data_IF_139267142580
#
_entry.id   IF_139267142580
#
_cell.length_a   1.000
_cell.length_b   1.000
_cell.length_c   1.000
_cell.angle_alpha   90.00
_cell.angle_beta   90.00
_cell.angle_gamma   90.00
#
_symmetry.space_group_name_H-M   'P 1'
#
loop_
_entity.id
_entity.type
_entity.pdbx_description
1 polymer ?
#
# COMPACT_ATOMS: atom_id res chain seq x y z
N UNK A 1 51.11 47.51 -20.29
CA UNK A 1 50.90 49.26 -20.25
C UNK A 1 52.62 49.82 -19.74
N UNK A 2 53.45 49.03 -19.05
CA UNK A 2 54.69 49.62 -18.76
C UNK A 2 55.65 49.35 -19.97
N UNK A 3 55.50 48.53 -21.00
CA UNK A 3 56.08 48.52 -21.95
C UNK A 3 55.76 48.95 -23.25
N UNK A 4 54.14 49.94 -23.32
CA UNK A 4 53.93 50.50 -24.23
C UNK A 4 54.37 52.30 -23.96
N UNK A 5 54.42 53.04 -22.86
CA UNK A 5 55.05 53.64 -22.18
C UNK A 5 56.24 54.24 -22.25
N UNK A 6 57.57 54.50 -22.29
CA UNK A 6 58.86 54.81 -21.92
C UNK A 6 58.93 56.73 -21.97
N UNK A 7 59.85 57.07 -20.82
CA UNK A 7 60.24 58.09 -20.26
C UNK A 7 60.23 59.63 -21.77
N UNK A 8 59.75 60.47 -21.99
CA UNK A 8 59.78 61.30 -23.21
C UNK A 8 59.13 61.36 -24.25
N UNK A 9 58.31 60.11 -24.33
CA UNK A 9 57.33 59.84 -25.02
C UNK A 9 56.45 61.14 -25.69
N UNK A 10 57.11 61.48 -26.91
CA UNK A 10 55.94 62.82 -27.17
C UNK A 10 54.70 62.80 -27.44
N UNK A 11 54.17 61.76 -27.93
CA UNK A 11 52.78 60.93 -28.73
C UNK A 11 51.86 60.29 -27.18
N UNK A 12 52.14 60.45 -25.77
CA UNK A 12 51.55 59.70 -24.84
C UNK A 12 49.82 60.07 -25.09
N UNK A 13 49.61 61.23 -25.74
CA UNK A 13 48.61 61.60 -25.09
C UNK A 13 47.56 60.85 -26.83
N UNK A 14 47.75 60.54 -27.50
CA UNK A 14 47.58 60.08 -29.39
C UNK A 14 47.58 58.00 -28.57
N UNK A 15 48.29 57.92 -28.28
CA UNK A 15 48.31 56.58 -28.07
C UNK A 15 47.50 55.74 -26.83
N UNK A 16 47.30 56.99 -26.04
CA UNK A 16 46.14 56.94 -24.91
C UNK A 16 44.87 56.97 -25.54
N UNK A 17 44.53 58.22 -26.66
CA UNK A 17 43.34 58.13 -27.11
C UNK A 17 43.49 57.08 -28.05
N UNK A 18 43.77 56.50 -28.59
CA UNK A 18 43.93 55.39 -29.23
C UNK A 18 43.82 54.10 -28.75
N UNK A 19 44.20 54.35 -27.62
CA UNK A 19 43.91 52.94 -26.46
C UNK A 19 42.63 53.21 -26.11
N UNK A 20 41.89 54.34 -25.94
CA UNK A 20 40.10 54.49 -25.43
C UNK A 20 39.45 54.42 -26.98
N UNK A 21 39.68 54.64 -27.95
CA UNK A 21 39.29 53.84 -28.76
C UNK A 21 39.13 52.79 -29.26
N UNK A 22 40.00 52.19 -29.14
CA UNK A 22 40.30 50.20 -29.12
C UNK A 22 39.63 49.68 -27.94
N UNK A 23 38.87 50.41 -26.99
CA UNK A 23 38.42 50.06 -25.95
C UNK A 23 36.62 50.53 -26.18
N UNK A 24 36.79 50.92 -26.89
CA UNK A 24 35.20 51.67 -27.05
C UNK A 24 35.18 50.90 -28.72
N UNK A 25 35.62 50.61 -29.07
CA UNK A 25 35.36 49.84 -30.46
C UNK A 25 35.88 48.17 -30.34
N UNK A 26 35.98 47.68 -29.49
CA UNK A 26 37.00 46.44 -29.49
C UNK A 26 35.67 45.59 -29.66
N UNK A 27 35.92 44.38 -29.61
CA UNK A 27 35.32 42.81 -30.33
C UNK A 27 35.19 42.48 -28.87
N UNK A 28 35.92 42.99 -27.58
CA UNK A 28 35.44 42.31 -26.39
C UNK A 28 34.38 42.46 -25.70
N UNK A 29 33.58 41.90 -25.35
CA UNK A 29 32.50 41.82 -24.48
C UNK A 29 33.09 41.81 -22.96
N UNK A 30 34.38 42.77 -23.22
CA UNK A 30 34.88 42.98 -21.36
C UNK A 30 33.80 43.58 -20.88
N UNK A 31 33.43 42.83 -19.99
CA UNK A 31 32.83 42.87 -19.06
C UNK A 31 32.39 44.06 -18.20
N UNK A 32 31.46 45.04 -18.09
CA UNK A 32 31.38 46.15 -17.76
C UNK A 32 31.80 45.84 -16.51
N UNK A 33 32.90 46.51 -15.80
CA UNK A 33 33.20 46.75 -14.52
C UNK A 33 32.77 47.13 -13.74
N UNK A 34 31.81 47.70 -14.46
CA UNK A 34 30.24 48.81 -13.88
C UNK A 34 29.16 48.11 -13.23
N UNK A 35 29.28 46.79 -14.05
CA UNK A 35 28.05 46.38 -14.38
C UNK A 35 27.09 46.86 -15.48
N UNK A 36 26.64 45.80 -16.39
CA UNK A 36 26.17 46.15 -17.90
C UNK A 36 25.47 44.90 -18.80
N UNK A 37 24.58 45.18 -19.11
CA UNK A 37 23.48 43.62 -20.02
C UNK A 37 25.11 43.32 -20.90
N UNK A 38 24.84 42.21 -20.60
CA UNK A 38 25.46 40.83 -22.04
C UNK A 38 24.23 41.10 -23.17
N UNK A 39 24.73 41.12 -24.45
CA UNK A 39 23.92 40.84 -25.49
C UNK A 39 24.60 40.32 -26.37
N UNK A 40 23.95 39.40 -27.26
CA UNK A 40 24.67 38.63 -28.09
C UNK A 40 24.72 36.69 -27.84
N UNK A 41 25.47 36.04 -28.29
CA UNK A 41 25.99 34.59 -28.20
C UNK A 41 27.04 34.49 -27.07
N UNK A 42 26.64 33.74 -26.11
CA UNK A 42 27.74 33.31 -24.87
C UNK A 42 28.31 32.17 -24.89
N UNK A 43 29.29 31.66 -26.18
CA UNK A 43 30.35 30.37 -26.41
C UNK A 43 31.16 30.50 -25.10
N UNK A 44 30.96 29.33 -24.46
CA UNK A 44 32.36 28.93 -23.45
C UNK A 44 32.49 27.45 -23.35
N UNK A 45 33.65 27.28 -23.70
CA UNK A 45 34.28 25.53 -23.60
C UNK A 45 34.69 25.14 -22.00
N UNK A 46 34.52 26.11 -20.93
CA UNK A 46 34.88 26.23 -19.93
C UNK A 46 33.40 26.40 -19.20
N UNK A 47 33.49 25.80 -17.52
CA UNK A 47 32.40 26.12 -17.08
C UNK A 47 32.33 27.30 -16.29
N UNK A 48 30.80 27.61 -16.83
CA UNK A 48 30.29 29.53 -16.52
C UNK A 48 29.99 29.10 -15.16
N UNK A 49 30.35 30.15 -14.14
CA UNK A 49 29.60 30.62 -12.83
C UNK A 49 29.49 31.69 -13.04
N UNK A 50 27.68 31.04 -11.90
CA UNK A 50 26.77 32.78 -12.14
C UNK A 50 26.10 32.61 -10.54
N UNK A 51 26.53 34.04 -10.41
CA UNK A 51 26.15 34.07 -8.71
C UNK A 51 26.57 35.58 -9.01
N UNK A 52 25.92 36.26 -7.75
CA UNK A 52 25.52 38.11 -7.34
C UNK A 52 26.42 38.14 -5.86
N UNK A 53 27.82 39.03 -6.09
CA UNK A 53 27.83 39.50 -4.32
C UNK A 53 27.51 40.36 -3.58
N UNK A 54 26.57 39.28 -2.88
CA UNK A 54 25.55 40.15 -1.86
C UNK A 54 23.91 40.26 -2.38
N UNK A 55 23.42 39.26 -2.82
CA UNK A 55 21.74 38.85 -2.82
C UNK A 55 21.34 39.14 -3.99
N UNK A 56 19.88 38.69 -4.59
CA UNK A 56 19.89 37.72 -5.63
C UNK A 56 19.23 38.22 -7.16
N UNK A 57 19.56 37.67 -8.05
CA UNK A 57 19.84 37.61 -9.19
C UNK A 57 18.23 36.61 -9.60
N UNK A 58 17.37 37.19 -10.17
CA UNK A 58 16.62 36.11 -11.35
C UNK A 58 17.43 35.27 -12.38
N UNK A 59 18.42 34.61 -11.84
CA UNK A 59 19.23 33.88 -12.65
C UNK A 59 18.93 32.42 -13.00
N UNK A 60 19.72 31.56 -13.63
CA UNK A 60 19.82 30.33 -13.77
C UNK A 60 20.92 30.56 -12.85
N UNK A 61 20.23 30.34 -11.79
CA UNK A 61 20.69 30.32 -9.87
C UNK A 61 21.01 28.69 -9.44
N UNK A 62 22.61 28.40 -9.33
CA UNK A 62 22.10 27.70 -7.77
C UNK A 62 22.53 29.14 -6.33
N UNK A 63 20.89 29.40 -6.34
CA UNK A 63 20.47 30.59 -5.40
C UNK A 63 20.26 30.06 -4.27
N UNK A 64 21.10 30.21 -3.15
CA UNK A 64 20.54 29.87 -1.71
C UNK A 64 20.10 31.32 -1.21
N UNK A 65 18.48 30.52 -1.18
CA UNK A 65 18.11 31.88 -0.74
C UNK A 65 18.51 32.26 0.73
N UNK A 66 19.17 32.83 1.24
CA UNK A 66 19.70 33.16 2.55
C UNK A 66 19.68 34.54 2.91
N UNK A 67 18.85 35.10 3.72
CA UNK A 67 18.92 36.22 4.82
C UNK A 67 17.97 37.18 5.33
N UNK A 68 16.87 36.48 4.98
CA UNK A 68 15.56 37.14 5.84
C UNK A 68 14.96 36.16 6.72
N UNK A 69 14.06 36.08 7.81
CA UNK A 69 13.07 35.11 8.05
C UNK A 69 12.72 35.41 7.35
N UNK A 70 11.99 34.30 6.59
CA UNK A 70 10.37 34.31 6.07
C UNK A 70 9.50 34.06 6.95
N UNK A 71 8.15 35.09 7.23
CA UNK A 71 7.63 35.13 8.45
C UNK A 71 6.57 34.23 8.14
N UNK A 72 6.89 33.41 8.49
CA UNK A 72 5.71 32.26 9.08
C UNK A 72 4.48 31.63 7.42
N UNK A 73 5.11 32.43 6.08
CA UNK A 73 3.72 32.58 4.89
C UNK A 73 3.93 31.24 3.99
N UNK A 74 4.89 30.51 4.35
CA UNK A 74 5.00 29.32 3.37
C UNK A 74 5.35 29.42 2.24
N UNK A 75 5.91 30.44 1.17
CA UNK A 75 6.32 31.24 0.52
C UNK A 75 7.24 30.36 -0.85
N UNK A 76 6.46 30.05 -1.80
CA UNK A 76 7.62 29.09 -2.44
C UNK A 76 8.49 30.35 -3.34
N UNK A 77 9.84 29.93 -3.48
CA UNK A 77 11.03 30.32 -3.70
C UNK A 77 11.61 29.90 -4.80
N UNK A 78 11.58 30.30 -6.08
CA UNK A 78 12.77 29.69 -7.07
C UNK A 78 14.16 29.97 -6.59
N UNK A 79 14.93 28.48 -6.52
CA UNK A 79 16.26 28.32 -6.37
C UNK A 79 16.87 28.28 -7.56
N UNK A 80 16.16 27.55 -8.27
CA UNK A 80 16.67 26.68 -10.04
C UNK A 80 16.08 26.90 -10.92
N UNK A 81 16.06 27.38 -12.51
CA UNK A 81 14.77 27.37 -13.32
C UNK A 81 16.02 26.83 -14.49
N UNK A 82 14.94 25.45 -15.09
CA UNK A 82 15.70 25.46 -16.57
C UNK A 82 14.52 25.45 -17.99
N UNK A 83 14.41 26.54 -18.47
CA UNK A 83 13.89 26.74 -19.82
C UNK A 83 14.01 25.62 -21.04
N UNK A 84 13.36 24.64 -21.38
CA UNK A 84 12.55 23.90 -22.11
C UNK A 84 12.24 24.58 -23.55
N UNK A 85 12.53 24.48 -24.73
CA UNK A 85 12.42 24.95 -26.30
C UNK A 85 10.89 23.94 -26.29
N UNK A 86 9.62 24.27 -27.17
CA UNK A 86 9.05 23.85 -27.76
C UNK A 86 8.99 23.25 -28.62
N UNK A 87 8.62 22.22 -29.74
CA UNK A 87 8.28 22.12 -31.02
C UNK A 87 7.77 22.51 -31.97
N UNK A 88 7.63 23.32 -32.43
CA UNK A 88 6.68 23.79 -33.58
C UNK A 88 4.99 22.82 -33.89
N UNK A 89 4.37 22.93 -33.70
CA UNK A 89 2.94 22.65 -33.84
C UNK A 89 3.14 20.87 -33.15
N UNK A 90 4.00 20.70 -32.51
CA UNK A 90 3.62 19.12 -31.64
C UNK A 90 3.83 19.99 -29.75
N UNK A 91 4.46 21.07 -29.53
CA UNK A 91 4.15 21.17 -27.76
C UNK A 91 5.29 22.94 -27.59
N UNK A 92 4.65 23.48 -26.91
CA UNK A 92 5.08 24.87 -26.54
C UNK A 92 6.04 25.09 -25.79
N UNK A 93 6.80 26.07 -25.81
CA UNK A 93 7.74 26.44 -24.56
C UNK A 93 7.56 26.74 -23.04
N UNK A 94 8.42 26.03 -22.57
CA UNK A 94 8.20 25.71 -20.97
C UNK A 94 9.46 26.16 -19.83
N UNK A 95 9.31 25.67 -19.16
CA UNK A 95 10.14 25.73 -18.13
C UNK A 95 10.29 24.51 -16.42
N UNK A 96 10.90 24.41 -16.65
CA UNK A 96 11.35 23.46 -14.95
C UNK A 96 11.74 24.55 -14.28
N UNK A 97 11.06 24.25 -13.01
CA UNK A 97 11.66 25.42 -11.68
C UNK A 97 11.80 24.76 -11.02
N UNK A 98 12.87 24.43 -9.48
CA UNK A 98 13.28 24.03 -8.43
C UNK A 98 12.75 25.20 -7.28
N UNK A 99 12.02 25.10 -6.77
CA UNK A 99 11.30 25.79 -5.64
C UNK A 99 11.73 25.18 -3.88
N UNK A 100 11.89 26.09 -3.60
CA UNK A 100 11.80 25.93 -1.80
C UNK A 100 11.07 26.84 -1.00
N UNK A 101 10.66 26.31 0.37
CA UNK A 101 9.83 26.76 0.43
C UNK A 101 9.86 26.18 2.58
N UNK A 102 9.62 27.10 3.47
CA UNK A 102 9.37 26.14 4.78
C UNK A 102 8.43 24.73 4.84
N UNK A 103 8.95 23.70 5.61
CA UNK A 103 8.31 22.73 5.73
C UNK A 103 6.61 23.07 6.24
N UNK A 104 6.01 21.83 6.35
CA UNK A 104 4.62 21.99 6.55
C UNK A 104 4.75 22.59 8.51
N UNK A 105 5.62 22.34 9.25
CA UNK A 105 5.65 22.46 10.71
C UNK A 105 6.22 23.74 10.30
N UNK A 106 5.66 24.69 11.38
CA UNK A 106 5.96 25.78 12.29
C UNK A 106 7.56 26.07 12.96
N UNK A 107 8.15 24.86 13.28
CA UNK A 107 9.20 24.76 13.73
C UNK A 107 10.68 24.45 12.63
N UNK A 108 11.99 24.69 12.51
CA UNK A 108 12.90 24.68 11.81
C UNK A 108 13.19 23.45 11.55
N UNK A 109 12.60 22.53 11.64
CA UNK A 109 12.62 21.16 10.99
C UNK A 109 12.37 20.47 9.52
N UNK A 110 11.87 21.46 8.61
CA UNK A 110 12.02 20.79 7.41
C UNK A 110 11.88 21.81 6.39
N UNK A 111 12.07 21.57 5.11
CA UNK A 111 12.43 22.56 4.05
C UNK A 111 11.34 21.51 2.31
N UNK A 112 10.86 22.46 2.15
CA UNK A 112 9.85 21.38 0.84
C UNK A 112 10.86 22.25 0.06
N UNK A 113 10.99 20.91 -1.46
CA UNK A 113 11.68 21.22 -2.46
C UNK A 113 10.66 20.45 -3.49
N UNK A 114 10.31 21.50 -4.41
CA UNK A 114 8.92 21.40 -5.24
C UNK A 114 9.92 21.23 -6.94
N UNK A 115 9.38 20.58 -7.86
CA UNK A 115 9.69 20.92 -9.40
C UNK A 115 8.11 21.35 -9.81
N UNK A 116 8.24 22.85 -10.31
CA UNK A 116 6.84 22.98 -11.46
C UNK A 116 7.36 23.04 -13.00
N UNK A 117 6.25 22.60 -13.38
CA UNK A 117 6.45 22.55 -15.06
C UNK A 117 5.23 23.64 -15.32
N UNK A 118 5.75 25.18 -15.81
CA UNK A 118 4.76 26.03 -16.75
C UNK A 118 4.93 26.19 -17.90
N UNK A 119 3.32 25.92 -18.64
CA UNK A 119 3.47 26.25 -19.82
C UNK A 119 3.16 27.76 -20.49
N UNK A 120 4.20 28.40 -20.88
CA UNK A 120 4.45 30.20 -21.47
C UNK A 120 3.11 30.71 -21.81
N UNK A 121 2.31 29.71 -22.67
CA UNK A 121 0.95 30.15 -23.51
C UNK A 121 0.16 30.08 -22.94
N UNK A 122 -0.36 29.39 -22.20
CA UNK A 122 -1.65 29.16 -21.44
C UNK A 122 -1.80 29.48 -19.89
N UNK A 123 -0.04 30.09 -19.44
CA UNK A 123 -0.07 30.61 -18.12
C UNK A 123 -0.57 29.40 -16.67
N UNK A 124 -0.67 28.11 -17.14
CA UNK A 124 -1.24 27.08 -16.60
C UNK A 124 0.19 26.53 -15.80
N UNK A 125 0.29 27.24 -14.76
CA UNK A 125 0.94 26.80 -13.45
C UNK A 125 0.18 25.26 -13.01
N UNK A 126 0.39 24.28 -14.02
CA UNK A 126 -0.12 23.23 -13.00
C UNK A 126 0.02 22.69 -12.00
N UNK A 127 -0.55 21.66 -11.07
CA UNK A 127 -0.33 21.43 -9.83
C UNK A 127 1.21 20.76 -9.80
N UNK A 128 2.24 21.28 -8.94
CA UNK A 128 3.51 20.88 -8.60
C UNK A 128 3.73 19.16 -8.93
N UNK A 129 4.38 18.84 -10.28
CA UNK A 129 4.70 17.37 -10.30
C UNK A 129 4.85 16.37 -9.45
N UNK A 130 6.33 16.87 -8.91
CA UNK A 130 7.06 16.14 -7.40
C UNK A 130 7.02 17.47 -6.58
N UNK A 131 6.50 17.03 -4.89
CA UNK A 131 7.25 17.59 -4.17
C UNK A 131 7.94 16.67 -3.41
N UNK A 132 8.93 16.92 -2.81
CA UNK A 132 9.96 16.42 -1.75
C UNK A 132 9.71 17.17 -0.66
N UNK A 133 9.71 16.88 0.47
CA UNK A 133 9.45 17.29 1.76
C UNK A 133 10.34 16.54 2.82
N UNK A 134 10.76 17.66 3.55
CA UNK A 134 12.01 17.19 4.90
C UNK A 134 11.22 16.24 5.50
N UNK A 135 10.11 15.73 5.91
CA UNK A 135 10.06 14.63 6.54
C UNK A 135 9.78 13.25 6.06
N UNK A 136 10.52 13.21 4.48
CA UNK A 136 10.94 12.14 3.99
C UNK A 136 9.16 11.73 2.93
N UNK A 137 8.41 12.73 3.29
CA UNK A 137 7.34 12.74 2.38
C UNK A 137 7.39 13.18 0.83
N UNK A 138 6.92 12.30 0.15
CA UNK A 138 7.33 12.62 -1.54
C UNK A 138 5.61 12.38 -2.45
N UNK A 139 5.21 13.65 -3.01
CA UNK A 139 4.12 13.16 -3.39
C UNK A 139 4.27 13.77 -5.34
N UNK A 140 3.15 12.95 -5.77
CA UNK A 140 3.23 13.14 -7.14
C UNK A 140 1.74 13.48 -7.44
N UNK A 141 1.41 14.82 -8.11
CA UNK A 141 0.13 15.01 -8.17
C UNK A 141 -0.24 14.32 -9.40
N UNK A 142 -1.94 13.98 -9.81
CA UNK A 142 -2.01 12.83 -10.70
C UNK A 142 -1.70 12.11 -10.35
N UNK A 143 -1.87 10.90 -12.14
CA UNK A 143 -1.14 9.64 -11.44
C UNK A 143 0.53 9.72 -11.57
N UNK A 144 1.03 8.56 -10.86
CA UNK A 144 2.72 8.51 -11.13
C UNK A 144 2.46 6.90 -11.92
N UNK A 145 3.00 6.72 -12.68
CA UNK A 145 3.12 5.69 -13.87
C UNK A 145 4.68 4.76 -13.66
N UNK A 146 4.66 3.93 -13.24
CA UNK A 146 6.57 3.17 -13.35
C UNK A 146 6.43 2.62 -14.40
N UNK A 147 7.26 2.67 -15.03
CA UNK A 147 6.99 1.64 -16.44
C UNK A 147 7.89 0.76 -16.04
N UNK A 148 8.66 0.44 -14.77
CA UNK A 148 9.40 -0.83 -14.31
C UNK A 148 8.51 -1.24 -12.67
N UNK A 149 9.81 -1.37 -11.92
CA UNK A 149 9.06 -2.03 -10.69
C UNK A 149 9.15 -0.86 -8.83
N UNK A 150 7.89 -0.55 -9.01
CA UNK A 150 7.62 0.39 -7.82
C UNK A 150 7.97 -0.83 -6.22
N UNK A 151 8.79 -0.47 -5.70
CA UNK A 151 9.47 -1.21 -4.28
C UNK A 151 8.86 -0.24 -3.23
N UNK A 152 7.90 -0.43 -2.50
CA UNK A 152 7.24 0.10 -0.95
C UNK A 152 7.93 -0.78 -0.01
N UNK A 153 9.23 0.46 1.02
CA UNK A 153 9.78 -0.14 1.98
C UNK A 153 10.87 -1.33 1.82
N UNK A 154 11.62 -1.36 3.24
CA UNK A 154 12.74 -2.34 2.93
C UNK A 154 11.75 -3.66 3.34
N UNK A 155 13.02 -5.05 2.86
CA UNK A 155 12.67 -6.21 3.21
C UNK A 155 12.51 -6.79 4.57
N UNK A 156 11.25 -6.96 5.19
CA UNK A 156 10.69 -8.34 6.44
C UNK A 156 11.68 -8.44 7.29
N UNK A 157 12.18 -7.11 7.64
CA UNK A 157 12.00 -7.44 9.25
C UNK A 157 11.28 -6.07 10.17
N UNK A 158 9.78 -5.63 9.66
CA UNK A 158 8.82 -5.24 10.26
C UNK A 158 8.23 -6.12 10.94
N UNK A 159 7.24 -5.98 11.67
CA UNK A 159 6.06 -6.99 12.90
C UNK A 159 4.83 -6.76 11.74
N UNK A 160 4.58 -8.10 11.87
CA UNK A 160 2.99 -8.57 10.92
C UNK A 160 1.93 -7.29 11.17
N UNK A 161 1.06 -6.86 10.37
CA UNK A 161 -0.21 -6.48 10.16
C UNK A 161 0.15 -4.90 9.84
N UNK A 162 1.74 -4.20 10.15
CA UNK A 162 1.80 -2.99 9.51
C UNK A 162 1.45 -3.07 8.07
N UNK A 163 0.71 -1.42 8.35
CA UNK A 163 0.68 -1.01 6.97
C UNK A 163 1.48 -0.41 6.06
N UNK A 164 1.79 -1.24 5.04
CA UNK A 164 3.24 -1.22 3.93
C UNK A 164 2.92 -0.45 2.66
N UNK A 165 1.80 -0.21 2.20
CA UNK A 165 0.70 0.58 1.04
C UNK A 165 -0.52 0.94 1.19
N UNK A 166 -0.79 2.19 0.96
CA UNK A 166 -2.25 2.23 1.37
C UNK A 166 -2.50 2.79 -0.10
N UNK A 167 -4.06 2.55 -0.96
CA UNK A 167 -4.42 3.31 -1.65
C UNK A 167 -5.87 3.84 -1.32
N UNK A 168 -6.18 4.71 -1.08
CA UNK A 168 -6.51 5.81 -0.20
C UNK A 168 -8.16 4.98 -0.69
N UNK A 169 -9.38 4.52 -0.46
CA UNK A 169 -10.84 4.27 -0.68
C UNK A 169 -10.47 3.00 -1.53
N UNK A 170 -9.71 2.10 -1.69
CA UNK A 170 -9.46 1.23 -2.81
C UNK A 170 -8.76 -0.12 -2.03
N UNK A 171 -7.81 0.13 -1.55
CA UNK A 171 -6.90 -1.29 -0.88
C UNK A 171 -5.56 -0.95 -0.42
N UNK A 172 -5.30 -1.56 0.60
CA UNK A 172 -3.94 -1.62 1.62
C UNK A 172 -3.68 -3.19 1.74
N UNK A 173 -1.81 -3.34 1.67
CA UNK A 173 -1.24 -4.16 1.65
C UNK A 173 -0.27 -3.49 3.07
N UNK A 174 0.19 -5.03 3.35
CA UNK A 174 -0.01 -4.79 5.24
C UNK A 174 1.52 -6.08 5.27
N UNK A 175 2.13 -5.96 5.99
CA UNK A 175 3.22 -7.05 6.27
C UNK A 175 2.62 -8.19 6.70
N UNK A 176 3.13 -9.14 5.92
CA UNK A 176 2.81 -10.77 6.25
C UNK A 176 4.02 -11.38 6.27
N UNK A 177 4.57 -12.27 7.48
CA UNK A 177 5.53 -13.09 7.47
C UNK A 177 5.27 -14.74 7.40
N UNK A 178 3.97 -15.02 7.02
CA UNK A 178 3.90 -16.29 7.00
C UNK A 178 4.19 -17.27 5.61
N UNK A 179 4.52 -18.34 5.65
CA UNK A 179 4.97 -19.36 4.22
C UNK A 179 3.57 -19.47 3.81
N UNK A 180 2.30 -19.57 4.34
CA UNK A 180 0.78 -19.70 4.25
C UNK A 180 0.48 -19.01 4.69
N UNK A 181 -0.65 -18.41 4.63
CA UNK A 181 -1.54 -17.42 5.16
C UNK A 181 -2.17 -17.66 6.30
N UNK A 182 -2.41 -16.93 7.70
CA UNK A 182 -2.71 -17.73 8.62
C UNK A 182 -3.29 -16.20 9.71
N UNK A 183 -4.15 -16.36 10.29
CA UNK A 183 -5.63 -16.28 10.74
C UNK A 183 -5.79 -15.15 11.22
N UNK A 184 -4.89 -14.22 11.61
CA UNK A 184 -5.17 -12.27 12.49
C UNK A 184 -4.93 -11.46 11.51
N UNK A 185 -4.69 -11.77 10.33
CA UNK A 185 -3.87 -10.60 9.04
C UNK A 185 -3.94 -10.90 7.91
N UNK A 186 -4.47 -10.05 6.91
CA UNK A 186 -4.73 -10.55 5.40
C UNK A 186 -3.35 -9.27 5.17
N UNK A 187 -2.40 -10.10 3.54
CA UNK A 187 -1.65 -9.22 3.45
C UNK A 187 -2.63 -8.17 2.30
N UNK A 188 -3.28 -8.43 1.78
CA UNK A 188 -4.11 -7.29 1.46
C UNK A 188 -5.76 -7.42 1.37
N UNK A 189 -6.23 -5.73 2.02
CA UNK A 189 -7.79 -5.71 2.19
C UNK A 189 -8.10 -4.95 0.65
N UNK A 190 -9.36 -5.52 0.30
CA UNK A 190 -9.56 -4.40 -0.55
C UNK A 190 -10.96 -3.80 -0.17
N UNK A 191 -11.57 -2.77 -0.31
CA UNK A 191 -12.72 -2.10 -0.51
C UNK A 191 -13.73 -2.17 -1.25
N UNK A 192 -15.20 -2.31 -1.34
CA UNK A 192 -16.43 -2.66 -1.87
C UNK A 192 -16.63 -1.31 -2.91
N UNK A 193 -17.39 -1.14 -3.69
CA UNK A 193 -17.53 -0.49 -5.09
C UNK A 193 -19.37 -0.11 -4.46
N UNK A 194 -19.34 0.90 -3.61
CA UNK A 194 -20.92 1.34 -3.00
C UNK A 194 -22.24 0.94 -3.80
N UNK A 195 -21.92 1.36 -5.07
CA UNK A 195 -23.04 1.26 -5.96
C UNK A 195 -23.19 0.03 -6.19
N UNK A 196 -22.41 -0.91 -6.35
CA UNK A 196 -22.19 -2.53 -6.97
C UNK A 196 -21.65 -3.20 -5.78
N UNK A 197 -21.43 -3.00 -4.69
CA UNK A 197 -21.03 -3.92 -3.63
C UNK A 197 -19.41 -5.14 -3.91
N UNK A 198 -19.06 -4.57 -5.67
CA UNK A 198 -18.11 -5.08 -5.76
C UNK A 198 -16.92 -4.83 -5.29
N UNK A 199 -15.83 -5.70 -4.67
CA UNK A 199 -14.64 -5.48 -4.21
C UNK A 199 -13.41 -6.04 -5.17
N UNK A 200 -13.81 -7.37 -6.04
CA UNK A 200 -13.21 -7.72 -6.84
C UNK A 200 -13.96 -8.49 -7.82
N UNK A 201 -13.14 -8.44 -8.81
CA UNK A 201 -13.59 -8.96 -10.43
C UNK A 201 -12.31 -9.65 -11.53
N UNK A 202 -12.56 -10.63 -11.43
CA UNK A 202 -11.35 -11.22 -12.82
C UNK A 202 -12.17 -12.10 -13.83
N UNK A 203 -11.64 -11.60 -14.71
CA UNK A 203 -12.13 -12.11 -16.29
C UNK A 203 -11.56 -13.71 -16.58
N UNK A 204 -10.82 -13.58 -15.83
CA UNK A 204 -10.50 -15.29 -15.42
C UNK A 204 -10.32 -16.05 -14.36
N UNK A 205 -9.61 -17.36 -13.61
CA UNK A 205 -10.01 -18.22 -12.77
C UNK A 205 -9.19 -17.38 -11.17
N UNK A 206 -9.92 -17.59 -10.46
CA UNK A 206 -9.05 -17.44 -9.12
C UNK A 206 -8.76 -18.69 -8.77
N UNK A 207 -7.32 -18.49 -8.44
CA UNK A 207 -6.40 -19.69 -7.71
C UNK A 207 -6.41 -20.08 -6.20
N UNK A 208 -6.71 -20.94 -6.06
CA UNK A 208 -6.57 -20.83 -4.35
C UNK A 208 -5.95 -22.18 -4.13
N UNK A 209 -4.97 -22.34 -2.50
CA UNK A 209 -4.45 -23.44 -2.54
C UNK A 209 -5.29 -24.43 -1.36
N UNK A 210 -6.67 -23.79 -1.45
CA UNK A 210 -7.88 -24.47 -0.64
C UNK A 210 -8.15 -25.82 -1.83
N UNK A 211 -9.30 -26.70 -1.30
CA UNK A 211 -9.81 -27.73 -2.28
C UNK A 211 -11.11 -27.67 -1.85
N UNK A 212 -12.09 -26.87 -1.23
CA UNK A 212 -13.53 -26.89 -0.39
C UNK A 212 -14.08 -25.27 -0.48
N UNK A 213 -15.29 -25.16 -1.13
CA UNK A 213 -16.09 -23.99 -0.28
C UNK A 213 -16.66 -24.54 0.93
N UNK A 214 -16.19 -23.43 1.80
CA UNK A 214 -16.69 -23.77 3.87
C UNK A 214 -17.61 -22.41 3.96
N UNK A 215 -18.39 -22.29 4.86
CA UNK A 215 -19.21 -21.58 5.45
C UNK A 215 -19.04 -21.56 6.99
N UNK A 216 -18.51 -20.48 7.60
CA UNK A 216 -19.06 -20.12 9.35
C UNK A 216 -19.95 -20.63 9.46
N UNK A 217 -20.51 -21.86 10.25
CA UNK A 217 -21.51 -22.12 11.21
C UNK A 217 -21.25 -22.31 12.76
N UNK A 218 -22.45 -21.40 13.45
CA UNK A 218 -22.22 -21.33 14.69
C UNK A 218 -22.68 -22.55 15.38
N UNK A 219 -21.72 -22.97 16.39
CA UNK A 219 -22.05 -23.71 17.42
C UNK A 219 -22.60 -23.60 18.12
N UNK A 220 -23.77 -24.60 18.57
CA UNK A 220 -24.37 -24.71 19.92
C UNK A 220 -23.11 -24.66 21.15
N UNK A 221 -23.87 -23.99 22.31
CA UNK A 221 -23.50 -23.76 23.29
C UNK A 221 -22.77 -24.67 24.48
N UNK A 222 -23.15 -26.28 24.38
CA UNK A 222 -23.11 -27.12 25.21
C UNK A 222 -22.48 -27.90 23.75
N UNK A 223 -21.83 -27.70 23.01
CA UNK A 223 -20.93 -28.50 21.79
C UNK A 223 -19.68 -28.34 21.95
N UNK A 224 -18.40 -29.79 21.93
CA UNK A 224 -17.33 -29.51 22.21
C UNK A 224 -16.60 -28.73 21.09
N UNK A 225 -15.00 -28.86 21.37
CA UNK A 225 -14.67 -28.39 19.95
C UNK A 225 -14.33 -29.88 18.82
N UNK A 226 -14.21 -29.28 17.69
CA UNK A 226 -14.45 -30.39 16.53
C UNK A 226 -13.02 -30.35 15.76
N UNK A 227 -12.72 -31.46 15.67
CA UNK A 227 -11.29 -31.23 14.88
C UNK A 227 -11.66 -31.26 13.47
N UNK A 228 -10.49 -31.06 12.32
CA UNK A 228 -10.79 -30.40 11.05
C UNK A 228 -10.68 -31.73 10.74
N UNK A 229 -11.69 -32.36 9.68
CA UNK A 229 -12.22 -33.18 9.10
C UNK A 229 -13.00 -34.42 9.91
N UNK A 230 -13.43 -34.03 11.05
CA UNK A 230 -14.71 -33.99 11.53
C UNK A 230 -15.78 -34.08 11.17
N UNK A 231 -16.68 -35.17 11.08
CA UNK A 231 -17.90 -35.28 10.96
C UNK A 231 -19.00 -34.42 11.87
N UNK A 232 -19.90 -33.51 11.65
CA UNK A 232 -20.69 -32.89 12.58
C UNK A 232 -22.38 -32.85 12.35
N UNK A 233 -23.15 -32.81 13.43
CA UNK A 233 -24.38 -32.78 13.38
C UNK A 233 -24.67 -31.01 12.82
N UNK A 234 -26.00 -30.72 12.26
CA UNK A 234 -26.66 -29.96 12.29
C UNK A 234 -27.81 -29.73 13.37
N UNK A 235 -27.88 -29.03 13.67
CA UNK A 235 -29.29 -29.56 14.81
C UNK A 235 -30.47 -28.57 13.97
N UNK A 236 -31.84 -28.30 14.43
CA UNK A 236 -32.79 -27.90 14.15
C UNK A 236 -32.98 -26.62 14.21
N UNK A 237 -32.04 -25.62 14.66
CA UNK A 237 -31.87 -24.76 14.76
C UNK A 237 -30.91 -24.28 13.91
N UNK A 238 -30.24 -24.63 13.23
CA UNK A 238 -28.99 -24.58 11.74
C UNK A 238 -27.65 -24.59 12.84
N UNK A 239 -27.92 -24.90 14.27
CA UNK A 239 -26.58 -25.01 14.98
C UNK A 239 -25.70 -26.45 14.47
N UNK A 240 -24.06 -26.06 14.85
CA UNK A 240 -23.39 -26.97 14.88
C UNK A 240 -23.66 -28.50 15.82
N UNK A 241 -24.11 -29.36 15.95
CA UNK A 241 -23.57 -30.61 17.14
C UNK A 241 -22.46 -31.54 17.04
N UNK A 242 -22.51 -32.28 18.89
CA UNK A 242 -21.65 -33.65 18.49
C UNK A 242 -22.93 -34.31 18.59
N UNK A 243 -23.74 -34.12 18.76
CA UNK A 243 -24.97 -34.98 19.22
C UNK A 243 -26.13 -35.78 18.37
N UNK A 244 -25.64 -36.63 18.21
CA UNK A 244 -26.74 -37.90 16.95
C UNK A 244 -28.26 -37.21 17.23
N UNK A 245 -28.66 -37.42 18.69
CA UNK A 245 -29.89 -37.04 18.81
C UNK A 245 -30.78 -35.76 18.13
N UNK A 246 -29.71 -34.99 18.57
CA UNK A 246 -30.06 -33.47 18.05
C UNK A 246 -29.97 -32.60 16.75
N UNK A 247 -29.08 -33.95 15.95
CA UNK A 247 -28.91 -33.50 14.15
C UNK A 247 -30.04 -34.16 13.65
N UNK A 248 -30.20 -33.26 12.85
CA UNK A 248 -31.75 -33.44 11.89
C UNK A 248 -30.72 -33.21 10.21
N UNK A 249 -29.51 -32.79 9.74
CA UNK A 249 -28.52 -32.83 8.90
C UNK A 249 -26.82 -33.13 9.33
N UNK A 250 -25.58 -33.46 8.69
CA UNK A 250 -24.79 -33.83 9.12
C UNK A 250 -23.92 -32.86 7.71
N UNK A 251 -22.76 -32.69 8.29
CA UNK A 251 -21.69 -32.33 7.04
C UNK A 251 -20.23 -32.52 7.74
N UNK A 252 -18.96 -32.12 7.10
CA UNK A 252 -17.60 -32.11 7.29
C UNK A 252 -16.96 -30.58 7.66
N UNK A 253 -16.29 -31.21 8.84
CA UNK A 253 -15.32 -29.87 9.36
C UNK A 253 -14.51 -29.52 8.59
N UNK A 254 -14.12 -28.04 7.62
CA UNK A 254 -13.06 -28.12 6.90
C UNK A 254 -12.01 -27.86 7.19
N UNK A 255 -11.02 -28.82 6.65
CA UNK A 255 -9.23 -28.29 6.99
C UNK A 255 -8.68 -27.77 6.19
N UNK A 256 -8.73 -27.25 4.94
CA UNK A 256 -8.22 -25.81 3.88
C UNK A 256 -9.23 -25.59 3.14
N UNK A 257 -10.16 -24.76 3.13
CA UNK A 257 -11.40 -23.99 2.10
C UNK A 257 -10.58 -23.05 1.48
N UNK A 258 -11.05 -23.22 0.38
CA UNK A 258 -10.36 -22.09 -0.81
C UNK A 258 -11.20 -20.57 -0.90
N UNK A 259 -12.49 -20.76 -0.45
CA UNK A 259 -13.52 -19.77 -0.64
C UNK A 259 -13.97 -19.92 0.84
N UNK A 260 -14.53 -18.83 2.07
CA UNK A 260 -15.22 -19.20 3.05
C UNK A 260 -16.40 -17.74 3.21
N UNK A 261 -17.41 -18.33 2.98
CA UNK A 261 -18.71 -17.89 3.00
C UNK A 261 -19.12 -17.64 4.63
N UNK A 262 -19.85 -16.34 5.08
CA UNK A 262 -20.75 -16.31 6.57
C UNK A 262 -19.73 -15.84 7.37
N UNK A 263 -18.46 -14.79 6.78
CA UNK A 263 -17.54 -13.91 7.70
C UNK A 263 -18.44 -13.04 8.44
N UNK A 264 -19.41 -12.60 9.06
CA UNK A 264 -20.14 -12.01 9.80
C UNK A 264 -20.25 -12.24 11.22
N UNK A 265 -19.83 -13.64 11.53
CA UNK A 265 -19.99 -14.32 13.08
C UNK A 265 -19.43 -12.93 14.52
N UNK A 266 -18.16 -12.19 13.97
CA UNK A 266 -18.00 -11.21 14.78
C UNK A 266 -18.72 -9.65 14.88
N UNK A 267 -19.54 -9.80 13.90
CA UNK A 267 -20.20 -8.66 13.50
C UNK A 267 -20.91 -7.89 14.90
N UNK A 268 -21.32 -8.25 15.69
CA UNK A 268 -21.75 -7.74 17.29
C UNK A 268 -21.17 -7.50 17.98
N UNK A 269 -19.54 -7.30 17.79
CA UNK A 269 -18.33 -6.55 18.43
C UNK A 269 -18.21 -5.48 18.11
N UNK A 270 -18.39 -5.25 17.23
CA UNK A 270 -18.35 -3.82 16.53
C UNK A 270 -17.41 -3.58 15.49
N UNK A 271 -16.72 -2.42 15.64
CA UNK A 271 -15.60 -2.29 15.11
C UNK A 271 -14.45 -2.33 15.44
N UNK A 272 -13.20 -3.10 15.39
CA UNK A 272 -12.00 -2.94 15.92
C UNK A 272 -11.65 -1.44 15.90
N UNK A 273 -10.95 -0.84 17.19
CA UNK A 273 -10.38 0.06 17.81
C UNK A 273 -9.55 0.88 17.04
N UNK A 274 -10.03 2.01 16.29
CA UNK A 274 -8.43 2.39 15.61
C UNK A 274 -6.98 3.45 16.31
N UNK A 275 -6.26 2.73 15.98
CA UNK A 275 -4.84 3.45 16.25
C UNK A 275 -5.15 5.16 16.60
N UNK A 276 -4.58 5.55 17.71
CA UNK A 276 -5.09 7.18 18.32
C UNK A 276 -4.34 7.89 16.80
N UNK A 277 -4.50 9.10 16.59
CA UNK A 277 -3.45 10.14 16.14
C UNK A 277 -2.95 11.06 16.62
N UNK A 278 -2.07 11.16 17.19
CA UNK A 278 -1.56 11.96 17.91
C UNK A 278 -2.16 13.52 17.54
N UNK A 279 -2.58 14.44 18.58
CA UNK A 279 -2.96 15.23 18.09
C UNK A 279 -1.74 16.81 18.39
N UNK A 280 -2.06 18.06 17.55
CA UNK A 280 -1.32 18.92 17.38
C UNK A 280 -1.11 19.64 19.09
N UNK A 281 0.01 20.26 19.50
CA UNK A 281 0.62 20.58 20.77
C UNK A 281 -0.10 19.44 21.81
N UNK A 282 -0.20 17.82 21.70
CA UNK A 282 -0.15 16.89 22.73
C UNK A 282 0.79 16.53 23.35
N UNK A 283 0.75 16.61 24.55
CA UNK A 283 2.36 16.64 25.33
C UNK A 283 2.92 15.56 25.68
N UNK A 284 4.42 14.74 25.82
CA UNK A 284 4.28 13.29 25.56
C UNK A 284 3.63 12.31 26.38
N UNK A 285 3.26 13.04 27.43
CA UNK A 285 2.97 12.20 28.75
C UNK A 285 1.55 11.66 28.54
N UNK A 286 0.78 12.68 27.82
CA UNK A 286 -0.80 12.40 26.92
C UNK A 286 -0.15 11.19 26.16
N UNK A 287 0.24 11.88 25.41
CA UNK A 287 0.37 11.03 23.92
C UNK A 287 0.29 9.40 24.43
N UNK A 288 1.68 9.28 25.36
CA UNK A 288 1.94 7.96 26.01
C UNK A 288 0.48 6.98 26.73
N UNK A 289 -0.08 8.09 27.34
CA UNK A 289 -1.55 7.74 27.90
C UNK A 289 -2.46 7.27 26.94
N UNK A 290 -2.62 7.80 26.20
CA UNK A 290 -3.34 7.75 24.65
C UNK A 290 -3.02 6.77 23.88
N UNK A 291 -2.00 6.12 23.68
CA UNK A 291 -1.70 5.10 23.39
C UNK A 291 -1.82 3.81 24.12
N UNK A 292 -1.34 3.72 25.34
CA UNK A 292 -1.39 3.23 26.47
C UNK A 292 -3.21 2.50 26.69
N UNK A 293 -3.75 3.42 26.61
CA UNK A 293 -5.49 2.91 26.55
C UNK A 293 -6.20 2.49 25.16
N UNK A 294 -5.69 2.98 23.78
CA UNK A 294 -5.87 2.32 22.55
C UNK A 294 -5.10 0.72 22.96
N UNK A 295 -3.98 0.79 23.37
CA UNK A 295 -3.25 -0.56 22.86
C UNK A 295 -4.12 -1.81 24.40
N UNK A 296 -4.54 -0.87 25.19
CA UNK A 296 -5.65 -2.26 26.05
C UNK A 296 -7.27 -2.60 25.55
N UNK A 297 -7.83 -1.30 24.95
CA UNK A 297 -8.77 -1.27 24.07
C UNK A 297 -9.10 -2.48 23.06
N UNK A 298 -7.88 -2.61 22.30
CA UNK A 298 -7.57 -3.86 21.10
C UNK A 298 -7.23 -4.98 21.47
N UNK A 299 -6.18 -4.90 22.79
CA UNK A 299 -6.48 -6.20 23.04
C UNK A 299 -7.53 -6.69 24.07
N UNK A 300 -8.35 -5.98 24.43
CA UNK A 300 -10.03 -6.32 24.98
C UNK A 300 -10.54 -7.17 23.45
N UNK A 301 -10.75 -6.33 22.19
CA UNK A 301 -11.25 -6.25 21.40
C UNK A 301 -11.02 -7.68 20.97
N UNK A 302 -9.43 -7.88 20.69
CA UNK A 302 -8.79 -9.02 19.74
C UNK A 302 -9.43 -10.22 21.24
N UNK A 303 -9.29 -9.85 22.15
CA UNK A 303 -9.68 -11.52 23.43
C UNK A 303 -10.61 -11.59 23.22
N UNK A 304 -12.19 -10.44 23.00
CA UNK A 304 -12.92 -10.87 22.51
C UNK A 304 -13.70 -11.42 21.01
N UNK A 305 -12.61 -11.17 20.32
CA UNK A 305 -12.82 -11.80 19.18
C UNK A 305 -12.51 -13.00 18.99
N UNK A 306 -11.19 -13.82 19.79
CA UNK A 306 -10.79 -14.75 19.85
C UNK A 306 -11.95 -15.53 20.20
N UNK A 307 -12.69 -15.39 21.36
CA UNK A 307 -13.63 -15.84 22.27
C UNK A 307 -14.58 -16.45 21.50
N UNK A 308 -15.46 -14.82 20.38
CA UNK A 308 -16.39 -15.43 19.41
C UNK A 308 -15.39 -16.24 18.35
N UNK A 309 -14.53 -16.50 17.72
CA UNK A 309 -14.12 -17.21 16.76
C UNK A 309 -14.38 -18.52 17.32
N UNK A 310 -14.33 -19.00 18.62
CA UNK A 310 -13.97 -20.75 19.22
C UNK A 310 -15.66 -20.48 19.34
N UNK A 311 -16.56 -19.69 18.80
CA UNK A 311 -18.31 -20.39 18.98
C UNK A 311 -18.38 -20.48 17.58
N UNK A 312 -17.59 -20.51 16.34
CA UNK A 312 -18.19 -21.04 15.15
C UNK A 312 -17.15 -22.20 14.40
N UNK A 313 -17.30 -22.57 13.67
CA UNK A 313 -16.70 -23.86 12.74
C UNK A 313 -17.15 -23.49 11.06
N UNK A 314 -15.79 -23.56 10.34
CA UNK A 314 -16.00 -23.67 8.69
C UNK A 314 -16.52 -25.15 9.10
N UNK A 315 -17.57 -25.04 7.99
CA UNK A 315 -18.16 -26.34 7.29
C UNK A 315 -18.06 -26.32 5.92
N UNK A 316 -17.43 -27.47 5.62
CA UNK A 316 -17.47 -27.35 3.92
C UNK A 316 -18.67 -27.99 3.30
N UNK A 317 -19.04 -27.22 2.14
CA UNK A 317 -20.58 -27.38 1.75
C UNK A 317 -20.38 -27.57 -0.37
N UNK A 318 -18.88 -27.35 -0.41
CA UNK A 318 -18.49 -28.33 -2.07
C UNK A 318 -17.20 -28.70 -1.81
N UNK A 319 -16.59 -29.53 -2.56
CA UNK A 319 -15.56 -29.93 -3.20
C UNK A 319 -15.29 -31.05 -2.29
N UNK A 320 -13.42 -31.13 -2.22
CA UNK A 320 -12.98 -31.74 -1.83
C UNK A 320 -12.28 -32.23 -0.29
N UNK A 321 -12.89 -32.83 0.69
CA UNK A 321 -12.55 -32.53 1.95
C UNK A 321 -11.70 -34.06 2.81
N UNK A 322 -10.63 -33.92 3.29
CA UNK A 322 -10.33 -35.03 4.03
C UNK A 322 -10.99 -35.46 5.66
N UNK A 323 -11.73 -36.41 5.59
CA UNK A 323 -12.64 -36.95 6.95
C UNK A 323 -12.09 -37.98 7.58
N UNK A 324 -11.74 -37.84 8.58
CA UNK A 324 -11.21 -38.72 9.80
C UNK A 324 -12.02 -39.72 9.82
N UNK A 325 -11.84 -40.74 9.18
CA UNK A 325 -12.18 -42.18 8.69
C UNK A 325 -11.36 -42.50 7.93
N UNK A 326 -10.41 -44.11 8.64
CA UNK A 326 -9.56 -44.63 7.89
C UNK A 326 -10.28 -46.31 7.43
N UNK A 327 -9.54 -46.43 6.46
CA UNK A 327 -9.94 -47.91 5.90
C UNK A 327 -11.37 -47.84 4.98
N UNK A 328 -11.21 -47.44 4.47
CA UNK A 328 -11.91 -46.91 3.26
C UNK A 328 -11.53 -47.11 1.85
N UNK A 329 -12.03 -47.69 1.10
CA UNK A 329 -11.84 -47.40 -0.53
C UNK A 329 -12.30 -46.65 -1.63
N UNK A 330 -11.59 -45.77 -2.17
CA UNK A 330 -12.26 -44.83 -3.30
C UNK A 330 -13.93 -45.90 -3.86
N UNK A 331 -14.74 -45.00 -4.06
CA UNK A 331 -15.97 -45.26 -4.58
C UNK A 331 -17.09 -45.63 -3.26
N UNK A 332 -16.35 -45.43 -2.25
CA UNK A 332 -17.38 -45.55 -1.34
C UNK A 332 -18.14 -44.27 -0.83
N UNK A 333 -19.47 -44.33 -0.18
CA UNK A 333 -19.78 -42.88 0.70
C UNK A 333 -19.69 -43.22 1.63
N UNK A 334 -19.69 -42.20 2.54
CA UNK A 334 -19.56 -42.13 4.45
C UNK A 334 -20.71 -41.48 4.67
N UNK A 335 -21.20 -42.40 5.46
CA UNK A 335 -22.61 -42.37 5.79
C UNK A 335 -22.61 -41.70 7.39
N UNK A 336 -23.15 -41.04 8.19
CA UNK A 336 -22.75 -40.48 9.30
C UNK A 336 -23.63 -41.79 10.28
N UNK A 337 -23.19 -42.27 11.26
CA UNK A 337 -23.81 -42.60 12.10
C UNK A 337 -23.82 -42.74 13.65
N UNK A 338 -24.53 -43.00 14.40
CA UNK A 338 -24.25 -43.07 16.28
C UNK A 338 -23.06 -44.14 16.51
N UNK A 339 -22.33 -43.52 17.06
CA UNK A 339 -21.37 -44.22 18.43
C UNK A 339 -21.75 -43.83 20.23
N UNK A 340 -22.42 -44.38 20.74
CA UNK A 340 -23.10 -43.46 21.75
C UNK A 340 -23.67 -42.54 21.90
N UNK A 341 -23.30 -41.55 21.85
CA UNK A 341 -23.96 -40.21 21.71
C UNK A 341 -22.93 -39.67 21.08
N UNK A 342 -21.83 -39.74 20.36
CA UNK A 342 -21.60 -39.16 19.54
C UNK A 342 -21.84 -39.86 17.90
N UNK A 343 -21.39 -38.84 16.62
CA UNK A 343 -21.49 -38.65 15.27
C UNK A 343 -19.89 -39.03 14.83
N UNK A 344 -20.16 -40.62 14.64
CA UNK A 344 -19.17 -40.98 13.50
C UNK A 344 -19.44 -41.58 12.09
N UNK A 345 -18.35 -41.86 11.18
CA UNK A 345 -18.61 -42.06 10.17
C UNK A 345 -18.61 -43.36 9.90
N UNK A 346 -19.43 -44.13 8.51
CA UNK A 346 -19.31 -45.68 8.42
C UNK A 346 -18.98 -45.66 6.66
N UNK A 347 -18.14 -45.75 6.17
CA UNK A 347 -18.24 -46.15 4.78
C UNK A 347 -18.43 -47.47 4.27
N UNK A 348 -19.58 -46.71 3.37
CA UNK A 348 -20.44 -48.15 2.85
C UNK A 348 -20.14 -48.19 0.91
N UNK A 349 -20.48 -49.19 0.80
CA UNK A 349 -20.48 -49.77 -1.00
C UNK A 349 -21.18 -49.18 -1.16
N UNK A 350 -21.62 -49.25 -2.45
CA UNK A 350 -22.61 -47.99 -3.07
C UNK A 350 -23.89 -49.30 -3.82
N UNK A 351 -23.27 -50.48 -4.04
CA UNK A 351 -24.21 -51.71 -4.01
C UNK A 351 -24.88 -52.42 -2.73
N UNK A 352 -24.42 -51.61 -1.53
CA UNK A 352 -24.93 -51.50 -0.03
C UNK A 352 -25.74 -50.61 0.26
N UNK A 353 -26.19 -49.60 -0.47
CA UNK A 353 -26.42 -48.27 -0.32
C UNK A 353 -28.06 -48.56 -0.04
N UNK A 354 -28.29 -48.12 0.68
CA UNK A 354 -30.13 -47.85 0.75
C UNK A 354 -30.21 -46.67 0.54
N UNK A 355 -31.26 -45.87 0.20
CA UNK A 355 -31.52 -44.84 -0.55
C UNK A 355 -31.95 -43.67 1.03
N UNK A 356 -32.23 -44.22 2.10
CA UNK A 356 -32.17 -42.91 3.27
C UNK A 356 -30.63 -42.77 3.86
N UNK A 357 -29.77 -44.20 3.85
CA UNK A 357 -28.16 -43.51 4.00
C UNK A 357 -27.74 -42.97 2.96
N UNK A 358 -27.97 -42.93 1.63
CA UNK A 358 -27.45 -42.30 0.69
C UNK A 358 -27.92 -40.38 0.41
N UNK A 359 -29.20 -40.31 1.15
CA UNK A 359 -29.73 -39.55 1.10
C UNK A 359 -28.85 -38.20 2.55
N UNK A 360 -28.56 -39.04 3.55
CA UNK A 360 -27.80 -38.49 4.57
C UNK A 360 -26.03 -39.09 4.09
N UNK A 361 -25.51 -39.31 3.10
CA UNK A 361 -24.34 -39.27 3.15
C UNK A 361 -23.96 -37.52 2.70
N UNK A 362 -22.30 -38.00 3.82
CA UNK A 362 -21.86 -36.43 3.79
C UNK A 362 -20.55 -36.36 2.21
N UNK A 363 -20.78 -37.34 1.99
CA UNK A 363 -20.03 -37.51 0.47
C UNK A 363 -19.55 -38.86 0.08
N UNK A 364 -18.65 -38.68 -1.55
CA UNK A 364 -18.48 -40.58 -1.36
C UNK A 364 -16.78 -40.09 -1.61
N UNK A 365 -15.91 -41.20 -1.51
CA UNK A 365 -14.83 -41.26 -1.15
C UNK A 365 -14.13 -41.49 -2.60
N UNK A 366 -13.05 -40.70 -2.98
CA UNK A 366 -12.46 -40.48 -4.14
C UNK A 366 -11.21 -40.48 -3.73
N UNK A 367 -10.26 -40.53 -2.84
CA UNK A 367 -9.18 -41.12 -2.81
C UNK A 367 -8.91 -41.45 -0.84
N UNK A 368 -7.36 -41.68 -1.24
CA UNK A 368 -7.39 -41.70 0.58
C UNK A 368 -6.00 -41.12 0.63
N UNK A 369 -5.80 -40.11 1.66
CA UNK A 369 -4.61 -39.54 1.92
C UNK A 369 -3.52 -40.70 2.78
N UNK A 370 -2.34 -39.76 2.61
CA UNK A 370 -1.04 -40.57 2.44
C UNK A 370 -0.88 -40.92 4.42
N UNK A 371 -1.90 -40.44 5.40
CA UNK A 371 -2.27 -40.67 6.29
C UNK A 371 -3.25 -41.81 6.39
N UNK A 372 -4.47 -42.56 5.72
CA UNK A 372 -4.99 -43.02 5.37
C UNK A 372 -6.59 -42.69 5.91
N UNK A 373 -6.76 -41.29 5.61
CA UNK A 373 -7.65 -40.62 5.90
C UNK A 373 -8.52 -40.42 4.42
N UNK A 374 -9.92 -40.94 4.58
CA UNK A 374 -10.91 -40.34 3.58
C UNK A 374 -10.66 -39.13 2.85
N UNK A 375 -10.70 -38.69 1.77
CA UNK A 375 -10.81 -38.21 0.90
C UNK A 375 -12.05 -37.94 0.13
N UNK A 376 -13.12 -37.05 0.72
CA UNK A 376 -14.58 -37.28 -0.12
C UNK A 376 -14.84 -36.14 -0.86
N UNK A 377 -15.52 -36.60 -2.10
CA UNK A 377 -16.15 -35.03 -2.84
C UNK A 377 -17.63 -34.62 -1.89
N UNK A 378 -17.42 -33.50 -0.91
CA UNK A 378 -18.61 -33.15 -0.41
C UNK A 378 -20.17 -33.39 -1.15
N UNK A 379 -21.01 -33.53 -0.20
CA UNK A 379 -22.41 -34.22 -0.76
C UNK A 379 -23.32 -33.58 0.28
N UNK A 380 -23.98 -32.00 -0.44
CA UNK A 380 -24.60 -31.22 0.76
C UNK A 380 -26.09 -32.17 0.54
N UNK A 381 -26.76 -32.61 1.51
CA UNK A 381 -27.52 -33.00 1.90
C UNK A 381 -28.84 -32.54 1.79
#
# INVERSE_FOLDING_TARGET
MADKFFDGMENVNEELNAMNRAFEAGPYNALPLTGGSLTGEVASNAVIYVGRLGQPFTSSAFFSPYGGADPITRQRRLVASLAVRGIPGIAYDGQWQVLTSSGPEISRQGYTLSFVATDEVTGFSGNTPLTLQGNGDASVDGAFSAGGLLRAGVPNTEAQGLLKMAVANSANFYVSAGPSGSSLGCALNITSNTVTGRGAVSSGTFNAVGADYAEYMVKRADCGAFAAGAIVGIDASGHLTDKWKLAVAFAVKSSNPCMVGGDNWAAHLGTRPEDPARQDGEADAEWSNTQAAAFVSQQAFDAALEQARQTVDRIAFAGQVPVNLQGTTPGQYIVPMQVGTEIAGQAVDEADMTLHQYLRAIGRVIAVESDGRARIIVKVA
#
